data_IF_689103421599
#
_entry.id   IF_689103421599
#
_cell.length_a   1.000
_cell.length_b   1.000
_cell.length_c   1.000
_cell.angle_alpha   90.00
_cell.angle_beta   90.00
_cell.angle_gamma   90.00
#
_symmetry.space_group_name_H-M   'P 1'
#
loop_
_entity.id
_entity.type
_entity.pdbx_description
1 polymer ?
#
# COMPACT_ATOMS: atom_id res chain seq x y z
N UNK A 1 4.75 -13.76 -30.59
CA UNK A 1 3.65 -14.18 -28.81
C UNK A 1 4.79 -13.48 -27.96
N UNK A 2 4.04 -13.52 -26.74
CA UNK A 2 4.68 -13.02 -25.45
C UNK A 2 4.54 -14.18 -24.61
N UNK A 3 6.22 -14.29 -24.51
CA UNK A 3 6.89 -15.05 -23.56
C UNK A 3 6.62 -15.39 -21.91
N UNK A 4 6.07 -16.33 -21.32
CA UNK A 4 5.79 -16.95 -19.89
C UNK A 4 4.17 -16.65 -19.94
N UNK A 5 3.57 -16.04 -18.73
CA UNK A 5 2.01 -16.03 -18.65
C UNK A 5 1.65 -14.56 -16.88
N UNK A 6 1.19 -14.62 -17.29
CA UNK A 6 -0.20 -14.14 -16.48
C UNK A 6 -1.74 -14.38 -16.03
N UNK A 7 -1.61 -14.47 -14.97
CA UNK A 7 -3.03 -15.55 -14.99
C UNK A 7 -3.57 -14.80 -13.70
N UNK A 8 -5.49 -15.32 -13.56
CA UNK A 8 -5.79 -14.50 -12.49
C UNK A 8 -5.58 -15.54 -11.51
N UNK A 9 -5.07 -15.76 -10.01
CA UNK A 9 -5.00 -16.51 -8.89
C UNK A 9 -5.78 -15.91 -8.00
N UNK A 10 -6.28 -14.68 -8.19
CA UNK A 10 -7.30 -14.54 -7.10
C UNK A 10 -8.74 -13.62 -7.06
N UNK A 11 -10.05 -13.99 -7.57
CA UNK A 11 -11.07 -12.90 -7.07
C UNK A 11 -11.95 -12.96 -5.99
N UNK A 12 -12.18 -11.80 -5.41
CA UNK A 12 -13.61 -11.84 -4.42
C UNK A 12 -13.33 -10.51 -3.77
N UNK A 13 -14.11 -10.96 -2.53
CA UNK A 13 -14.78 -9.41 -1.63
C UNK A 13 -14.62 -9.82 -0.24
N UNK A 14 -14.05 -8.75 0.29
CA UNK A 14 -13.91 -9.08 2.46
C UNK A 14 -14.18 -7.68 2.29
N UNK A 15 -14.61 -7.74 4.16
CA UNK A 15 -14.52 -6.65 5.08
C UNK A 15 -13.29 -6.56 5.38
N UNK A 16 -12.13 -5.66 4.73
CA UNK A 16 -10.95 -5.58 4.98
C UNK A 16 -10.26 -4.34 4.34
N UNK A 17 -9.03 -3.45 4.73
CA UNK A 17 -8.73 -2.47 3.98
C UNK A 17 -7.56 -3.06 2.99
N UNK A 18 -7.76 -2.92 2.00
CA UNK A 18 -6.63 -2.93 1.00
C UNK A 18 -5.03 -2.50 1.26
N UNK A 19 -3.81 -2.67 1.66
CA UNK A 19 -3.00 -2.29 1.46
C UNK A 19 -1.21 -3.16 -0.01
N UNK A 20 -0.98 -2.43 -0.38
CA UNK A 20 -0.10 -3.00 -1.85
C UNK A 20 0.93 -2.15 -1.90
N UNK A 21 2.14 -2.75 -2.23
CA UNK A 21 3.10 -1.84 -2.62
C UNK A 21 4.14 -2.72 -3.65
N UNK A 22 4.74 -2.33 -3.97
CA UNK A 22 5.53 -2.75 -4.96
C UNK A 22 7.02 -1.87 -5.35
N UNK A 23 7.95 -2.33 -4.89
CA UNK A 23 9.32 -1.73 -4.47
C UNK A 23 10.14 -2.42 -5.68
N UNK A 24 10.85 -1.56 -6.57
CA UNK A 24 12.63 -1.81 -6.90
C UNK A 24 13.62 -1.86 -6.13
N UNK A 25 14.37 -3.00 -5.53
CA UNK A 25 15.28 -3.24 -5.00
C UNK A 25 16.71 -3.33 -5.39
N UNK A 26 16.79 -3.70 -6.42
CA UNK A 26 18.38 -4.53 -7.15
C UNK A 26 19.04 -4.81 -6.22
N UNK A 27 19.00 -5.61 -5.35
CA UNK A 27 20.08 -5.51 -4.61
C UNK A 27 20.60 -7.81 -5.21
N UNK A 28 21.96 -7.47 -5.60
CA UNK A 28 22.81 -8.67 -5.80
C UNK A 28 23.06 -9.06 -4.64
N UNK A 29 22.61 -10.69 -4.72
CA UNK A 29 22.69 -11.79 -3.18
C UNK A 29 24.45 -12.55 -3.69
N UNK A 30 24.81 -13.13 -3.14
CA UNK A 30 26.28 -13.98 -3.92
C UNK A 30 26.60 -14.83 -2.54
N UNK A 31 26.99 -15.78 -2.28
CA UNK A 31 27.85 -16.54 -1.66
C UNK A 31 28.47 -16.16 -0.25
N UNK A 32 28.88 -15.15 -0.05
CA UNK A 32 29.28 -14.46 0.72
C UNK A 32 28.75 -13.12 1.64
N UNK A 33 29.49 -12.54 2.38
CA UNK A 33 28.93 -11.45 3.06
C UNK A 33 27.34 -10.69 2.85
N UNK A 34 27.22 -11.08 1.40
CA UNK A 34 26.50 -10.09 0.63
C UNK A 34 25.25 -11.17 0.54
N UNK A 35 25.16 -12.23 1.38
CA UNK A 35 24.10 -13.28 0.96
C UNK A 35 22.75 -13.35 1.43
N UNK A 36 22.81 -12.16 2.11
CA UNK A 36 21.47 -12.04 3.19
C UNK A 36 21.24 -10.74 2.54
N UNK A 37 19.71 -10.49 2.45
CA UNK A 37 18.94 -8.96 2.57
C UNK A 37 17.87 -9.39 4.01
N UNK A 38 17.80 -8.15 4.44
CA UNK A 38 16.79 -8.01 4.97
C UNK A 38 15.89 -6.74 4.66
N UNK A 39 14.73 -6.65 4.66
CA UNK A 39 14.16 -6.10 4.04
C UNK A 39 12.55 -5.82 4.56
N UNK A 40 12.00 -4.57 4.79
CA UNK A 40 10.86 -3.95 5.68
C UNK A 40 9.89 -3.74 4.88
N UNK A 41 8.65 -4.01 4.39
CA UNK A 41 7.77 -4.02 3.31
C UNK A 41 7.06 -2.45 4.07
N UNK A 42 7.14 -1.56 3.15
CA UNK A 42 6.60 -0.73 3.56
C UNK A 42 4.95 -0.36 3.28
N UNK A 43 4.20 -0.89 4.63
CA UNK A 43 2.83 -1.39 4.43
C UNK A 43 2.41 -1.25 5.83
N UNK A 44 1.86 -0.35 6.17
CA UNK A 44 1.29 -0.52 7.82
C UNK A 44 0.81 -1.81 8.14
N UNK A 45 0.73 -2.32 9.26
CA UNK A 45 0.08 -3.45 9.97
C UNK A 45 -0.70 -2.92 11.13
N UNK A 46 -1.95 -2.78 11.07
CA UNK A 46 -2.84 -2.95 12.77
C UNK A 46 -2.18 -3.98 13.34
N UNK A 47 -2.20 -3.90 14.47
CA UNK A 47 -1.47 -4.95 15.57
C UNK A 47 -2.97 -5.56 16.02
N UNK A 48 -3.01 -6.91 15.96
CA UNK A 48 -4.15 -7.37 16.42
C UNK A 48 -4.75 -8.19 15.38
N UNK A 49 -4.47 -7.63 14.36
CA UNK A 49 -5.80 -7.67 13.10
C UNK A 49 -5.16 -8.70 12.19
N UNK A 50 -6.35 -9.40 11.80
CA UNK A 50 -6.13 -10.78 10.66
C UNK A 50 -6.30 -10.34 9.21
N UNK A 51 -4.61 -10.91 8.92
CA UNK A 51 -5.00 -10.20 7.09
C UNK A 51 -6.02 -11.71 6.72
N UNK A 52 -6.80 -11.58 5.75
CA UNK A 52 -7.97 -12.08 4.87
C UNK A 52 -7.26 -12.38 3.61
N UNK A 53 -6.37 -11.74 3.45
CA UNK A 53 -5.80 -11.86 2.11
C UNK A 53 -3.99 -11.68 2.06
N UNK A 54 -2.87 -12.55 1.77
CA UNK A 54 -1.81 -12.21 1.80
C UNK A 54 -1.00 -12.51 0.76
N UNK A 55 -0.40 -12.32 -0.04
CA UNK A 55 0.55 -12.30 -1.11
C UNK A 55 2.48 -11.54 -1.38
N UNK A 56 2.81 -12.36 -1.04
CA UNK A 56 4.21 -11.66 -1.36
C UNK A 56 4.55 -11.78 -2.57
N UNK A 57 5.19 -11.26 -3.37
CA UNK A 57 6.27 -11.67 -5.11
C UNK A 57 7.56 -11.00 -4.84
N UNK A 58 8.09 -11.63 -5.73
CA UNK A 58 9.82 -11.43 -5.85
C UNK A 58 9.81 -11.42 -7.48
N UNK A 59 10.63 -10.57 -7.95
CA UNK A 59 11.28 -10.28 -9.35
C UNK A 59 12.66 -11.14 -9.21
N UNK A 60 13.41 -12.16 -9.41
CA UNK A 60 14.51 -12.17 -9.26
C UNK A 60 15.38 -12.39 -10.84
N UNK A 61 16.41 -12.16 -11.04
CA UNK A 61 17.01 -12.64 -12.17
C UNK A 61 18.21 -13.44 -11.82
N UNK A 62 18.46 -14.04 -12.23
CA UNK A 62 19.74 -15.42 -12.20
C UNK A 62 20.66 -15.91 -13.34
N UNK A 63 21.53 -15.82 -13.53
CA UNK A 63 22.15 -17.14 -14.57
C UNK A 63 21.28 -18.66 -14.60
N UNK A 64 21.49 -19.42 -13.92
CA UNK A 64 20.47 -20.13 -13.29
C UNK A 64 19.36 -20.65 -13.59
N UNK A 65 18.87 -21.25 -14.21
CA UNK A 65 17.18 -21.98 -14.18
C UNK A 65 17.01 -22.27 -13.08
N UNK A 66 17.98 -22.42 -11.84
CA UNK A 66 17.03 -22.80 -10.40
C UNK A 66 18.13 -21.92 -9.73
N UNK A 67 16.90 -21.35 -8.56
CA UNK A 67 17.65 -21.05 -7.37
C UNK A 67 17.59 -21.23 -5.78
N UNK A 68 18.80 -21.12 -5.47
CA UNK A 68 19.22 -21.96 -4.02
C UNK A 68 18.62 -21.08 -3.06
N UNK A 69 17.69 -20.77 -2.52
CA UNK A 69 17.77 -19.49 -1.57
C UNK A 69 16.68 -19.73 -0.41
N UNK A 70 16.56 -19.26 0.78
CA UNK A 70 15.72 -19.54 2.15
C UNK A 70 14.99 -17.91 2.07
N UNK A 71 13.53 -17.69 2.34
CA UNK A 71 12.90 -16.95 2.53
C UNK A 71 11.98 -16.83 3.71
N UNK A 72 12.33 -15.51 4.58
CA UNK A 72 11.51 -15.84 5.92
C UNK A 72 10.80 -14.16 5.97
N UNK A 73 9.51 -14.60 6.18
CA UNK A 73 8.75 -13.90 6.42
C UNK A 73 8.18 -13.49 8.41
N UNK A 74 8.39 -11.69 8.74
CA UNK A 74 8.42 -12.38 9.76
C UNK A 74 9.25 -13.12 11.28
N UNK A 75 10.42 -13.66 10.70
CA UNK A 75 10.98 -14.60 10.95
C UNK A 75 10.63 -16.41 11.07
N UNK A 76 9.61 -15.98 10.59
CA UNK A 76 9.16 -17.66 9.85
C UNK A 76 9.69 -17.82 8.59
N UNK A 77 9.78 -19.29 8.11
CA UNK A 77 10.48 -19.69 6.93
C UNK A 77 9.11 -19.70 6.20
N UNK A 78 9.07 -19.16 4.92
CA UNK A 78 8.00 -19.33 3.97
C UNK A 78 8.28 -20.48 2.99
N UNK A 79 7.53 -21.76 3.74
CA UNK A 79 7.36 -22.98 2.63
C UNK A 79 6.77 -23.20 1.93
N UNK A 80 7.21 -24.03 0.41
CA UNK A 80 6.77 -23.64 -0.99
C UNK A 80 5.03 -23.98 -0.83
N UNK A 81 4.27 -23.28 -0.66
CA UNK A 81 2.71 -23.65 -0.89
C UNK A 81 2.34 -21.71 -1.78
N UNK A 82 2.89 -21.75 -2.70
CA UNK A 82 1.74 -20.76 -3.74
C UNK A 82 2.66 -20.93 -4.96
N UNK A 83 3.99 -22.25 -5.24
CA UNK A 83 4.67 -21.67 -6.64
C UNK A 83 3.71 -22.13 -7.82
N UNK A 84 3.68 -21.03 -9.01
CA UNK A 84 4.32 -21.22 -10.11
C UNK A 84 5.67 -19.90 -9.77
N UNK A 85 6.87 -20.89 -9.81
CA UNK A 85 7.70 -20.23 -10.43
C UNK A 85 7.62 -20.46 -11.94
N UNK A 86 7.12 -18.85 -12.67
CA UNK A 86 7.11 -18.34 -13.48
C UNK A 86 8.64 -17.81 -13.78
N UNK A 87 9.54 -18.35 -14.72
CA UNK A 87 10.73 -17.98 -15.34
C UNK A 87 10.62 -18.14 -16.97
N UNK A 88 11.22 -16.91 -17.05
CA UNK A 88 11.26 -16.65 -18.76
C UNK A 88 12.68 -16.61 -18.63
N UNK A 89 13.38 -17.01 -20.09
CA UNK A 89 14.87 -16.63 -20.23
C UNK A 89 15.16 -15.68 -21.51
N UNK A 90 15.76 -14.89 -20.46
CA UNK A 90 16.25 -13.34 -21.76
C UNK A 90 17.45 -13.11 -22.19
N UNK A 91 17.95 -13.25 -23.45
CA UNK A 91 19.63 -14.15 -23.90
C UNK A 91 20.35 -14.79 -22.53
N UNK A 92 21.18 -14.87 -22.35
CA UNK A 92 21.93 -15.60 -21.46
C UNK A 92 21.36 -15.89 -19.75
N UNK A 93 20.38 -14.79 -19.12
CA UNK A 93 19.86 -14.40 -18.19
C UNK A 93 18.37 -15.30 -18.23
N UNK A 94 17.82 -15.46 -16.50
CA UNK A 94 16.21 -16.33 -16.47
C UNK A 94 15.94 -15.14 -15.74
N UNK A 95 14.81 -14.53 -15.78
CA UNK A 95 13.99 -14.18 -14.97
C UNK A 95 12.81 -14.31 -14.64
N UNK A 96 12.63 -14.50 -13.23
CA UNK A 96 11.73 -15.35 -11.79
C UNK A 96 10.54 -14.31 -11.22
N UNK A 97 9.67 -14.69 -11.17
CA UNK A 97 8.43 -14.49 -10.73
C UNK A 97 8.19 -15.34 -9.33
N UNK A 98 8.21 -15.10 -8.38
CA UNK A 98 8.28 -15.85 -6.95
C UNK A 98 6.79 -15.18 -6.51
N UNK A 99 5.74 -16.20 -6.16
CA UNK A 99 4.50 -15.77 -5.81
C UNK A 99 4.57 -16.55 -4.36
N UNK A 100 4.06 -15.98 -3.36
CA UNK A 100 3.89 -16.60 -2.11
C UNK A 100 2.53 -16.33 -1.30
N UNK A 101 1.70 -16.98 -1.18
CA UNK A 101 0.79 -16.86 0.01
C UNK A 101 1.22 -16.78 1.54
N UNK A 102 1.14 -15.96 1.30
CA UNK A 102 1.62 -15.67 3.14
C UNK A 102 0.90 -15.04 4.22
N UNK A 103 -0.67 -15.48 3.89
CA UNK A 103 -1.65 -15.17 5.28
C UNK A 103 -1.36 -16.05 6.55
N UNK A 104 -1.24 -17.09 6.30
CA UNK A 104 -0.99 -17.97 7.69
C UNK A 104 0.26 -17.64 8.87
N UNK A 105 1.33 -16.71 7.90
CA UNK A 105 2.70 -16.63 8.47
C UNK A 105 2.23 -14.98 9.28
N UNK A 106 1.28 -14.52 8.83
CA UNK A 106 0.80 -13.12 9.28
C UNK A 106 0.16 -13.19 10.21
N UNK A 107 -0.81 -14.56 10.30
CA UNK A 107 -1.63 -14.56 11.28
C UNK A 107 -1.17 -15.65 12.44
N UNK A 108 -0.35 -15.74 12.81
CA UNK A 108 0.42 -16.31 13.67
C UNK A 108 0.78 -15.36 14.92
N UNK A 109 0.51 -15.30 16.12
CA UNK A 109 0.62 -14.90 17.70
C UNK A 109 1.64 -14.23 17.15
N UNK A 110 2.94 -14.25 17.14
CA UNK A 110 3.97 -13.77 17.02
C UNK A 110 4.09 -12.76 15.89
N UNK A 111 3.16 -12.76 14.73
CA UNK A 111 3.02 -11.72 14.16
C UNK A 111 2.21 -10.70 13.84
N UNK A 112 1.26 -11.30 14.57
CA UNK A 112 0.23 -10.25 14.82
C UNK A 112 0.14 -8.62 15.86
N UNK A 113 1.63 -9.05 16.60
CA UNK A 113 2.34 -8.21 17.56
C UNK A 113 3.32 -7.47 16.93
N UNK A 114 3.41 -7.58 15.49
CA UNK A 114 4.26 -6.49 14.94
C UNK A 114 3.58 -5.71 14.11
N UNK A 115 4.43 -4.34 14.36
CA UNK A 115 3.46 -2.97 13.22
C UNK A 115 4.49 -2.81 12.20
N UNK A 116 5.22 -4.17 11.47
CA UNK A 116 5.79 -3.83 10.07
C UNK A 116 6.01 -5.25 10.17
N UNK A 117 6.04 -5.55 8.26
CA UNK A 117 6.59 -6.93 7.77
C UNK A 117 7.84 -6.56 7.12
N UNK A 118 8.31 -7.53 8.15
CA UNK A 118 10.22 -8.27 7.57
C UNK A 118 10.06 -9.26 6.59
N UNK A 119 10.59 -8.86 5.74
CA UNK A 119 11.32 -10.10 4.62
C UNK A 119 12.30 -10.31 4.78
N UNK A 120 13.07 -11.59 5.35
CA UNK A 120 14.76 -12.04 4.82
C UNK A 120 14.73 -12.66 3.52
N UNK A 121 15.53 -12.53 2.97
CA UNK A 121 15.93 -13.22 1.68
C UNK A 121 17.62 -14.02 2.21
N UNK A 122 17.73 -14.95 2.19
CA UNK A 122 19.28 -15.75 1.97
C UNK A 122 19.50 -16.54 0.79
N UNK A 123 20.48 -16.37 0.25
CA UNK A 123 21.09 -16.62 -1.23
C UNK A 123 21.85 -18.01 -0.34
N UNK A 124 21.75 -19.18 -0.90
CA UNK A 124 22.42 -20.43 -0.52
C UNK A 124 23.18 -21.07 -1.64
N UNK A 125 23.14 -20.94 -3.00
CA UNK A 125 24.05 -21.24 -3.88
C UNK A 125 25.25 -20.61 -3.92
N UNK A 126 25.69 -21.28 -4.92
CA UNK A 126 27.33 -21.27 -5.45
C UNK A 126 27.50 -19.55 -6.34
N UNK A 127 26.06 -19.66 -6.97
CA UNK A 127 26.38 -18.52 -8.20
C UNK A 127 25.95 -17.35 -7.41
N UNK A 128 25.45 -16.06 -8.38
CA UNK A 128 24.76 -14.85 -7.94
C UNK A 128 23.25 -14.57 -8.40
N UNK A 129 22.60 -14.09 -7.51
CA UNK A 129 20.92 -13.98 -7.94
C UNK A 129 21.12 -11.97 -7.70
N UNK A 130 20.01 -11.51 -8.50
CA UNK A 130 19.86 -9.98 -8.27
C UNK A 130 18.04 -10.02 -8.18
N UNK A 131 17.71 -10.16 -6.75
CA UNK A 131 16.79 -9.40 -6.49
C UNK A 131 16.14 -7.94 -7.02
N UNK A 132 15.32 -8.35 -8.12
CA UNK A 132 15.02 -7.12 -8.54
C UNK A 132 13.86 -5.55 -8.33
N UNK A 133 12.59 -6.82 -7.77
CA UNK A 133 11.64 -6.32 -7.35
C UNK A 133 11.01 -7.17 -5.94
N UNK A 134 10.59 -6.83 -5.51
CA UNK A 134 9.61 -7.10 -4.06
C UNK A 134 8.40 -6.57 -4.45
N UNK A 135 6.89 -7.10 -4.35
CA UNK A 135 5.57 -6.67 -3.98
C UNK A 135 5.51 -7.16 -3.28
N UNK A 136 3.77 -6.77 -2.46
CA UNK A 136 3.37 -7.40 -1.22
C UNK A 136 1.83 -6.84 -1.58
N UNK A 137 1.13 -7.69 -1.43
CA UNK A 137 -0.42 -6.97 -1.25
C UNK A 137 -1.10 -7.45 -0.04
N UNK A 138 -1.71 -7.13 1.03
CA UNK A 138 -2.59 -7.78 2.01
C UNK A 138 -3.77 -7.15 1.97
N UNK A 139 -4.56 -7.91 2.69
CA UNK A 139 -6.13 -6.74 2.88
C UNK A 139 -6.16 -7.50 4.74
N UNK A 140 -6.31 -6.23 5.41
CA UNK A 140 -6.43 -6.45 7.19
C UNK A 140 -8.08 -6.11 7.64
N UNK A 141 -8.86 -7.11 7.99
CA UNK A 141 -9.64 -7.44 8.16
C UNK A 141 -10.21 -6.04 9.07
N UNK A 142 -11.55 -5.23 8.53
CA UNK A 142 -12.11 -4.26 9.01
C UNK A 142 -12.88 -4.06 8.73
N UNK A 143 -14.03 -3.70 10.24
CA UNK A 143 -15.58 -3.95 9.98
C UNK A 143 -16.12 -2.42 8.97
N UNK A 144 -15.13 -1.23 8.93
CA UNK A 144 -15.02 -0.20 8.35
C UNK A 144 -14.87 -0.29 6.51
N UNK A 145 -14.17 -0.91 6.63
CA UNK A 145 -13.74 -1.44 5.31
C UNK A 145 -14.18 -2.57 4.29
N UNK A 146 -14.45 -2.27 3.05
CA UNK A 146 -15.18 -3.22 2.36
C UNK A 146 -14.32 -3.35 0.89
N UNK A 147 -13.47 -4.31 0.66
CA UNK A 147 -12.93 -4.54 -0.48
C UNK A 147 -13.07 -5.68 -1.66
N UNK A 148 -13.33 -5.28 -2.89
CA UNK A 148 -12.94 -6.26 -3.84
C UNK A 148 -12.34 -6.15 -5.10
N UNK A 149 -11.59 -6.96 -4.97
CA UNK A 149 -10.53 -7.48 -6.22
C UNK A 149 -10.46 -8.21 -6.77
N UNK A 150 -9.67 -8.78 -8.38
CA UNK A 150 -9.61 -9.29 -8.63
C UNK A 150 -7.50 -9.05 -9.40
N UNK A 151 -7.35 -10.06 -8.95
CA UNK A 151 -5.49 -10.24 -9.25
C UNK A 151 -5.01 -10.78 -10.07
N UNK A 152 -4.44 -10.92 -10.64
CA UNK A 152 -3.67 -11.24 -12.25
C UNK A 152 -2.13 -11.37 -11.70
N UNK A 153 -1.32 -12.52 -11.55
CA UNK A 153 0.01 -12.29 -11.62
C UNK A 153 0.59 -13.32 -12.65
N UNK A 154 2.39 -13.32 -12.16
CA UNK A 154 2.83 -13.94 -12.94
C UNK A 154 4.30 -13.16 -13.96
N UNK A 155 5.08 -13.87 -14.85
CA UNK A 155 5.51 -12.93 -15.76
C UNK A 155 5.48 -13.17 -16.49
N UNK A 156 4.93 -12.63 -17.76
CA UNK A 156 4.84 -12.34 -19.27
C UNK A 156 6.33 -11.05 -19.95
N UNK A 157 7.04 -12.20 -20.48
CA UNK A 157 8.02 -10.94 -21.36
C UNK A 157 7.28 -10.46 -22.36
N UNK A 158 6.99 -9.47 -23.20
CA UNK A 158 6.39 -8.83 -23.86
C UNK A 158 7.29 -8.22 -24.73
N UNK A 159 8.07 -8.83 -25.78
CA UNK A 159 9.30 -8.34 -27.09
C UNK A 159 8.26 -7.33 -27.78
N UNK A 160 9.33 -6.84 -28.71
CA UNK A 160 8.92 -5.29 -29.69
C UNK A 160 8.10 -5.81 -30.49
N UNK A 161 6.77 -4.67 -30.92
CA UNK A 161 5.40 -5.50 -31.60
C UNK A 161 4.56 -6.45 -31.38
N UNK A 162 4.71 -6.91 -29.79
CA UNK A 162 3.85 -8.08 -29.40
C UNK A 162 2.74 -7.17 -28.57
N UNK A 163 1.91 -7.85 -28.61
CA UNK A 163 0.28 -7.13 -27.88
C UNK A 163 -0.25 -8.44 -26.88
N UNK A 164 -0.32 -8.21 -25.77
CA UNK A 164 -1.32 -9.16 -24.78
C UNK A 164 -2.72 -8.49 -24.42
N UNK A 165 -3.05 -9.31 -24.13
CA UNK A 165 -4.95 -8.53 -24.07
C UNK A 165 -5.41 -9.52 -22.79
N UNK A 166 -6.07 -8.61 -22.03
CA UNK A 166 -6.71 -9.43 -20.88
C UNK A 166 -8.14 -8.86 -21.17
N UNK A 167 -9.29 -9.61 -20.43
CA UNK A 167 -10.66 -9.48 -21.55
C UNK A 167 -11.68 -9.28 -19.39
N UNK A 168 -12.54 -9.04 -19.17
CA UNK A 168 -12.85 -8.75 -18.24
C UNK A 168 -11.89 -8.79 -17.04
N UNK A 169 -11.33 -7.72 -17.14
CA UNK A 169 -10.47 -7.49 -16.08
C UNK A 169 -11.44 -6.90 -14.30
N UNK A 170 -12.79 -6.10 -14.76
CA UNK A 170 -13.34 -6.38 -13.77
C UNK A 170 -13.80 -7.00 -13.00
N UNK A 171 -13.95 -6.37 -11.34
CA UNK A 171 -14.27 -7.19 -10.40
C UNK A 171 -16.07 -6.56 -10.45
N UNK A 172 -16.59 -5.61 -10.05
CA UNK A 172 -17.91 -5.43 -10.38
C UNK A 172 -18.18 -4.36 -11.01
N UNK A 173 -17.91 -4.48 -12.82
CA UNK A 173 -18.30 -3.35 -13.40
C UNK A 173 -18.06 -2.23 -13.08
N UNK A 174 -17.39 -1.68 -11.98
CA UNK A 174 -16.50 -0.32 -11.99
C UNK A 174 -15.41 -0.48 -10.92
N UNK A 175 -14.33 -0.76 -11.58
CA UNK A 175 -12.58 -0.95 -11.08
C UNK A 175 -11.98 -0.76 -10.78
N UNK A 176 -11.09 0.21 -10.41
CA UNK A 176 -9.84 0.55 -10.81
C UNK A 176 -8.64 -0.37 -11.21
N UNK A 177 -8.12 0.05 -11.77
CA UNK A 177 -6.98 -1.13 -12.72
C UNK A 177 -5.44 -0.55 -12.27
N UNK A 178 -4.76 -1.32 -11.69
CA UNK A 178 -3.38 -0.86 -11.24
C UNK A 178 -2.34 -1.80 -12.47
N UNK A 179 -1.71 -1.84 -12.99
CA UNK A 179 -1.07 -2.37 -13.98
C UNK A 179 0.75 -2.47 -13.38
N UNK A 180 1.20 -3.43 -13.17
CA UNK A 180 2.57 -3.93 -13.07
C UNK A 180 3.74 -3.74 -14.16
N UNK A 181 4.52 -3.29 -14.19
CA UNK A 181 6.15 -3.36 -15.45
C UNK A 181 7.03 -3.33 -14.59
N UNK A 182 7.51 -4.30 -15.52
CA UNK A 182 9.55 -3.49 -15.10
C UNK A 182 9.68 -4.05 -16.51
N UNK A 183 10.92 -3.02 -16.67
CA UNK A 183 12.14 -3.06 -17.98
C UNK A 183 13.23 -2.62 -17.25
N UNK A 184 14.55 -3.01 -17.92
CA UNK A 184 16.29 -2.62 -17.54
C UNK A 184 16.46 -1.52 -18.51
N UNK A 185 15.71 -1.38 -19.33
CA UNK A 185 16.10 -0.35 -20.24
C UNK A 185 14.69 0.73 -20.63
N UNK A 186 14.53 2.10 -20.69
CA UNK A 186 13.49 3.00 -20.81
C UNK A 186 12.78 1.82 -22.40
N UNK A 187 11.67 1.50 -22.22
CA UNK A 187 10.41 0.97 -23.22
C UNK A 187 9.04 1.82 -23.03
N UNK A 188 8.78 2.49 -24.44
CA UNK A 188 7.67 2.88 -24.51
C UNK A 188 6.37 1.86 -24.71
N UNK A 189 5.76 1.64 -23.85
CA UNK A 189 4.44 0.93 -24.42
C UNK A 189 3.35 2.16 -24.10
N UNK A 190 2.45 0.97 -25.00
CA UNK A 190 0.80 1.42 -24.91
C UNK A 190 -0.24 0.59 -24.71
N UNK A 191 -1.06 1.22 -23.77
CA UNK A 191 -2.29 1.02 -22.97
C UNK A 191 -3.37 0.97 -23.34
N UNK A 192 -4.36 0.33 -23.80
CA UNK A 192 -5.92 0.46 -24.84
C UNK A 192 -6.79 -0.44 -24.34
N UNK A 193 -7.88 0.65 -24.31
CA UNK A 193 -9.26 -0.27 -23.42
C UNK A 193 -10.39 -0.17 -24.67
N UNK A 194 -9.63 -0.29 -26.28
CA UNK A 194 -10.41 -0.37 -27.16
C UNK A 194 -10.82 1.10 -27.52
N UNK A 195 -10.97 1.68 -26.69
CA UNK A 195 -11.69 3.25 -27.41
C UNK A 195 -10.39 4.31 -26.88
N UNK A 196 -10.07 4.18 -25.54
CA UNK A 196 -9.10 5.10 -25.62
C UNK A 196 -7.81 4.24 -25.46
N UNK A 197 -6.71 5.10 -25.48
CA UNK A 197 -5.06 4.78 -25.64
C UNK A 197 -4.10 5.53 -24.35
N UNK A 198 -3.02 5.19 -24.20
CA UNK A 198 -2.21 5.82 -23.37
C UNK A 198 -0.44 5.57 -24.14
N UNK A 199 0.00 6.35 -24.00
CA UNK A 199 1.32 5.58 -23.80
C UNK A 199 1.91 6.31 -22.81
N UNK A 200 3.09 5.44 -22.32
CA UNK A 200 3.88 5.46 -21.10
C UNK A 200 4.96 4.53 -21.25
N UNK A 201 6.23 5.23 -20.97
CA UNK A 201 7.43 5.18 -20.94
C UNK A 201 7.80 4.10 -19.79
N UNK A 202 8.42 2.81 -19.92
CA UNK A 202 8.35 1.96 -18.90
C UNK A 202 9.92 1.90 -18.55
N UNK A 203 10.74 2.10 -16.80
CA UNK A 203 12.00 1.97 -16.84
C UNK A 203 11.75 1.46 -15.64
N UNK A 204 12.88 0.77 -15.05
CA UNK A 204 12.79 0.36 -13.74
C UNK A 204 11.37 -0.76 -13.34
N UNK A 205 10.99 -0.52 -12.09
CA UNK A 205 9.23 -0.87 -11.74
C UNK A 205 8.40 0.22 -11.92
N UNK A 206 7.82 -0.07 -12.89
CA UNK A 206 6.22 0.93 -12.98
C UNK A 206 5.09 0.62 -12.17
N UNK A 207 4.93 0.93 -11.43
CA UNK A 207 3.39 1.03 -10.71
C UNK A 207 2.76 1.71 -11.75
N UNK A 208 1.43 1.31 -12.62
CA UNK A 208 0.74 2.37 -13.33
C UNK A 208 -0.40 2.38 -13.31
N UNK A 209 -1.62 3.08 -12.28
CA UNK A 209 -2.88 3.31 -12.15
C UNK A 209 -3.51 3.46 -13.90
N UNK A 210 -4.72 3.01 -13.71
CA UNK A 210 -5.57 3.28 -14.56
C UNK A 210 -7.04 3.37 -14.42
N UNK A 211 -7.49 4.06 -14.93
CA UNK A 211 -9.00 4.63 -14.51
C UNK A 211 -9.96 2.87 -14.63
N UNK A 212 -11.28 3.58 -14.29
CA UNK A 212 -12.44 2.43 -14.15
C UNK A 212 -12.16 2.07 -16.06
N UNK A 213 -12.14 2.70 -16.57
CA UNK A 213 -12.71 2.20 -18.19
C UNK A 213 -11.59 1.37 -18.56
N UNK A 214 -10.30 0.63 -18.14
CA UNK A 214 -9.59 -0.40 -17.95
C UNK A 214 -9.85 -1.42 -18.23
N UNK A 215 -11.47 -1.70 -16.75
CA UNK A 215 -11.72 -2.83 -16.11
C UNK A 215 -12.11 -3.91 -17.27
N UNK A 216 -13.00 -3.39 -18.21
CA UNK A 216 -13.38 -4.20 -19.18
C UNK A 216 -12.29 -5.37 -19.65
N UNK A 217 -11.40 -4.26 -20.49
CA UNK A 217 -10.62 -4.89 -21.21
C UNK A 217 -9.45 -4.01 -21.42
N UNK A 218 -7.84 -4.67 -21.39
CA UNK A 218 -7.01 -4.14 -21.03
C UNK A 218 -5.67 -4.81 -22.37
N UNK A 219 -5.79 -4.28 -22.97
CA UNK A 219 -4.57 -4.51 -24.37
C UNK A 219 -3.15 -3.79 -23.73
N UNK A 220 -2.17 -4.76 -23.11
CA UNK A 220 -1.18 -3.94 -23.41
C UNK A 220 -0.16 -3.86 -24.71
N UNK A 221 1.14 -3.29 -25.34
CA UNK A 221 1.33 -3.25 -26.61
C UNK A 221 2.85 -2.70 -26.42
N UNK A 222 3.91 -3.46 -26.98
CA UNK A 222 5.29 -2.61 -27.23
C UNK A 222 5.04 -2.24 -28.57
N UNK A 223 4.84 -1.18 -28.79
CA UNK A 223 5.02 -0.18 -30.41
C UNK A 223 6.72 -0.73 -30.68
N UNK A 224 6.71 -1.59 -31.98
CA UNK A 224 7.80 -1.30 -32.50
C UNK A 224 8.38 -0.15 -32.59
N UNK A 225 9.94 -0.07 -32.68
CA UNK A 225 10.95 1.14 -33.42
C UNK A 225 10.90 1.29 -34.76
N UNK A 226 10.95 1.66 -35.58
CA UNK A 226 11.53 1.79 -36.96
C UNK A 226 12.98 0.80 -37.00
N UNK A 227 13.99 0.91 -36.77
CA UNK A 227 15.37 0.44 -36.38
C UNK A 227 15.10 -0.98 -36.23
N UNK A 228 14.12 -1.73 -35.58
CA UNK A 228 13.99 -2.95 -35.27
C UNK A 228 15.08 -3.11 -33.89
N UNK A 229 14.64 -4.05 -33.07
CA UNK A 229 15.93 -4.44 -31.51
C UNK A 229 15.32 -3.59 -30.76
N UNK A 230 14.20 -3.43 -29.85
CA UNK A 230 13.64 -3.09 -29.19
C UNK A 230 13.94 -3.92 -27.93
N UNK A 231 14.46 -3.35 -26.31
CA UNK A 231 14.03 -4.17 -25.47
C UNK A 231 12.91 -4.94 -24.64
N UNK A 232 13.14 -6.04 -24.61
CA UNK A 232 11.76 -6.41 -23.95
C UNK A 232 11.10 -5.44 -22.70
N UNK A 233 10.21 -6.01 -22.31
CA UNK A 233 9.62 -4.93 -21.11
C UNK A 233 8.77 -6.42 -20.35
N UNK A 234 8.86 -6.67 -19.29
CA UNK A 234 7.60 -7.45 -18.52
C UNK A 234 6.65 -6.73 -17.83
N UNK A 235 5.83 -7.39 -17.98
CA UNK A 235 4.29 -7.44 -17.20
C UNK A 235 4.19 -8.57 -15.65
N UNK A 236 4.14 -8.03 -14.66
CA UNK A 236 4.45 -8.69 -13.49
C UNK A 236 3.14 -8.78 -13.03
N UNK A 237 2.20 -8.41 -13.53
CA UNK A 237 0.38 -8.23 -12.30
C UNK A 237 -0.02 -6.91 -12.72
N UNK A 238 -1.45 -7.64 -12.67
CA UNK A 238 -2.64 -6.40 -12.95
C UNK A 238 -3.98 -6.74 -12.00
N UNK A 239 -4.03 -5.78 -11.17
CA UNK A 239 -4.68 -5.36 -9.71
C UNK A 239 -5.93 -4.62 -10.27
N UNK A 240 -6.92 -5.45 -10.27
CA UNK A 240 -8.81 -4.43 -10.54
C UNK A 240 -9.26 -4.61 -9.21
N UNK A 241 -9.68 -3.26 -8.50
CA UNK A 241 -10.05 -3.09 -7.10
C UNK A 241 -11.07 -2.12 -6.74
N UNK A 242 -12.22 -2.31 -6.26
CA UNK A 242 -12.92 -1.22 -6.09
C UNK A 242 -12.80 -1.41 -3.95
N UNK A 243 -13.02 0.24 -3.64
CA UNK A 243 -13.09 -0.49 -2.27
C UNK A 243 -13.62 0.92 -1.65
N UNK A 244 -14.09 0.55 -0.63
CA UNK A 244 -14.86 1.68 0.47
C UNK A 244 -14.37 1.49 1.75
N UNK A 245 -14.50 2.68 2.29
CA UNK A 245 -14.27 2.85 3.78
C UNK A 245 -14.83 3.80 4.17
N UNK A 246 -15.52 3.61 5.45
CA UNK A 246 -16.33 4.62 6.20
C UNK A 246 -15.23 5.33 7.25
N UNK A 247 -15.46 6.89 6.66
CA UNK A 247 -14.56 7.82 7.67
C UNK A 247 -15.15 8.13 8.79
N UNK A 248 -14.37 8.40 9.43
CA UNK A 248 -14.61 9.57 10.67
C UNK A 248 -14.12 10.88 10.46
N UNK A 249 -15.00 11.67 10.76
CA UNK A 249 -15.04 13.35 11.02
C UNK A 249 -15.32 13.69 11.72
N UNK A 250 -14.32 14.30 12.38
CA UNK A 250 -14.29 15.13 14.21
C UNK A 250 -14.72 16.11 13.75
N UNK A 251 -15.62 17.29 14.44
CA UNK A 251 -15.57 18.59 14.46
C UNK A 251 -15.80 19.43 15.62
N UNK A 252 -15.61 20.59 15.91
CA UNK A 252 -15.65 21.36 16.89
C UNK A 252 -17.25 21.93 17.13
N UNK A 253 -18.03 21.74 17.24
CA UNK A 253 -19.68 22.14 17.68
C UNK A 253 -19.40 23.35 18.24
N UNK A 254 -19.70 23.65 19.56
CA UNK A 254 -18.74 25.02 20.14
C UNK A 254 -17.64 24.80 20.89
N UNK A 255 -17.46 26.13 21.91
CA UNK A 255 -15.98 26.44 21.93
C UNK A 255 -16.20 27.80 22.91
N UNK A 256 -15.93 27.13 24.26
CA UNK A 256 -15.74 28.13 25.31
C UNK A 256 -14.98 28.18 26.14
N UNK A 257 -13.70 29.28 26.00
CA UNK A 257 -12.55 29.60 26.69
C UNK A 257 -13.09 30.26 27.48
N UNK A 258 -12.51 29.88 29.20
CA UNK A 258 -12.78 30.13 30.28
C UNK A 258 -11.38 30.66 31.09
N UNK A 259 -11.05 31.58 31.13
CA UNK A 259 -9.55 32.31 32.10
C UNK A 259 -9.88 31.72 33.79
N UNK A 260 -9.16 31.40 34.58
CA UNK A 260 -9.18 31.45 35.76
C UNK A 260 -7.69 31.63 36.41
N UNK A 261 -6.96 32.97 37.24
CA UNK A 261 -6.13 33.12 37.54
C UNK A 261 -4.99 32.71 36.45
N UNK A 262 -4.53 31.90 36.59
CA UNK A 262 -3.14 31.93 35.49
C UNK A 262 -3.27 30.50 34.62
N UNK A 263 -4.18 29.61 34.38
CA UNK A 263 -5.07 28.84 33.84
C UNK A 263 -5.36 29.43 32.48
N UNK A 264 -5.66 28.72 31.53
CA UNK A 264 -7.14 28.93 29.86
C UNK A 264 -7.55 27.32 30.12
N UNK A 265 -8.66 27.77 30.84
CA UNK A 265 -9.74 26.12 30.31
C UNK A 265 -10.50 26.20 28.98
N UNK A 266 -10.43 25.74 28.23
CA UNK A 266 -11.20 25.39 26.95
C UNK A 266 -12.08 24.32 27.41
N UNK A 267 -13.30 24.37 27.31
CA UNK A 267 -14.31 23.78 27.16
C UNK A 267 -15.25 23.37 25.37
N UNK A 268 -15.12 22.31 25.04
CA UNK A 268 -15.57 21.81 23.87
C UNK A 268 -16.41 20.79 23.78
N UNK A 269 -17.20 21.22 23.21
CA UNK A 269 -18.12 20.17 22.15
C UNK A 269 -17.93 19.72 20.74
N UNK A 270 -17.41 18.26 20.68
CA UNK A 270 -16.67 17.35 19.80
C UNK A 270 -18.13 16.49 18.93
N UNK A 271 -18.26 16.50 17.96
CA UNK A 271 -19.14 15.85 17.02
C UNK A 271 -18.42 14.85 15.65
N UNK A 272 -19.08 13.68 16.04
CA UNK A 272 -18.76 13.05 14.96
C UNK A 272 -19.50 13.02 13.41
N UNK A 273 -19.47 13.56 12.31
CA UNK A 273 -20.06 13.59 11.65
C UNK A 273 -19.81 12.73 10.68
N UNK A 274 -19.10 11.97 11.26
CA UNK A 274 -18.85 10.80 9.85
C UNK A 274 -19.67 9.79 9.48
N UNK A 275 -19.05 8.45 9.43
CA UNK A 275 -19.96 7.45 9.00
C UNK A 275 -19.09 6.40 9.78
N UNK A 276 -17.79 6.55 10.53
CA UNK A 276 -16.95 5.25 11.27
C UNK A 276 -16.51 5.84 12.53
N UNK A 277 -16.55 5.22 13.25
CA UNK A 277 -15.68 5.66 14.59
C UNK A 277 -14.39 5.89 15.01
N UNK A 278 -13.30 6.58 14.87
CA UNK A 278 -11.89 7.25 14.70
C UNK A 278 -11.34 5.54 15.73
N UNK A 279 -10.13 5.16 15.56
CA UNK A 279 -9.46 4.12 16.09
C UNK A 279 -8.22 5.35 17.23
N UNK A 280 -8.32 6.10 17.06
CA UNK A 280 -7.62 7.26 17.83
C UNK A 280 -7.64 8.53 17.44
N UNK A 281 -8.21 9.48 18.92
CA UNK A 281 -8.50 10.97 18.54
C UNK A 281 -7.42 11.74 19.68
N UNK A 282 -7.03 12.97 18.97
CA UNK A 282 -6.71 13.46 20.55
C UNK A 282 -6.93 15.03 20.15
N UNK A 283 -7.33 16.29 21.15
CA UNK A 283 -7.02 17.44 21.26
C UNK A 283 -5.57 17.92 21.13
N UNK A 284 -5.27 18.82 20.55
CA UNK A 284 -3.87 19.51 20.29
C UNK A 284 -4.19 20.87 20.50
N UNK A 285 -3.66 22.39 21.32
CA UNK A 285 -4.07 23.22 21.49
C UNK A 285 -2.54 23.99 21.02
N UNK A 286 -2.55 24.79 20.22
CA UNK A 286 -1.35 25.56 19.55
C UNK A 286 -1.50 26.92 19.48
N UNK A 287 -0.44 28.05 20.21
CA UNK A 287 -0.47 29.09 20.37
C UNK A 287 0.92 29.56 18.91
N UNK A 288 0.79 30.07 18.18
CA UNK A 288 1.59 30.45 17.55
C UNK A 288 2.30 29.40 16.67
N UNK A 289 1.41 28.21 16.73
CA UNK A 289 2.48 27.50 16.08
C UNK A 289 2.98 26.20 17.41
N UNK A 290 3.44 26.99 18.61
CA UNK A 290 3.65 26.19 19.86
C UNK A 290 2.76 25.27 20.10
N UNK A 291 2.74 23.98 21.13
CA UNK A 291 2.41 22.79 21.67
C UNK A 291 2.14 23.72 22.78
N UNK A 292 0.73 24.02 23.53
CA UNK A 292 0.58 24.48 24.82
C UNK A 292 0.22 22.99 25.52
N UNK A 293 -0.77 22.46 24.71
CA UNK A 293 -1.30 21.15 25.70
C UNK A 293 -1.63 20.42 24.30
N UNK A 294 -1.82 18.95 24.91
CA UNK A 294 -2.31 18.06 24.47
C UNK A 294 -3.65 16.96 25.21
N UNK A 295 -4.57 16.31 24.54
CA UNK A 295 -5.72 16.01 25.44
C UNK A 295 -5.82 14.61 24.46
N UNK A 296 -5.51 13.09 24.68
CA UNK A 296 -6.27 12.33 24.41
C UNK A 296 -8.09 12.27 24.68
N UNK A 297 -8.88 12.11 23.60
CA UNK A 297 -10.39 12.04 23.60
C UNK A 297 -10.45 10.91 23.34
N UNK A 298 -11.83 10.47 24.07
CA UNK A 298 -12.44 8.59 24.27
C UNK A 298 -13.04 9.19 22.57
N UNK A 299 -12.72 8.67 21.29
CA UNK A 299 -13.82 9.18 20.17
C UNK A 299 -14.91 8.51 20.30
N UNK A 300 -16.42 9.81 19.74
CA UNK A 300 -17.48 9.92 19.69
C UNK A 300 -18.21 9.14 18.43
N UNK A 301 -18.83 7.85 18.53
CA UNK A 301 -19.64 7.21 17.71
C UNK A 301 -20.16 8.59 16.46
N UNK A 302 -20.27 7.72 15.30
CA UNK A 302 -21.15 8.52 14.59
C UNK A 302 -22.40 9.43 14.86
N UNK A 303 -23.07 10.71 15.10
CA UNK A 303 -23.57 11.55 15.27
C UNK A 303 -23.40 11.42 16.79
N UNK A 304 -22.58 10.89 17.68
CA UNK A 304 -22.56 11.68 19.16
C UNK A 304 -21.98 13.00 19.03
N UNK A 305 -22.17 13.32 20.56
CA UNK A 305 -21.57 14.71 20.75
C UNK A 305 -20.76 14.03 22.02
N UNK A 306 -19.26 14.75 22.60
CA UNK A 306 -18.79 14.37 23.64
C UNK A 306 -18.08 16.07 23.92
N UNK A 307 -18.64 16.34 25.19
CA UNK A 307 -17.75 17.45 25.55
C UNK A 307 -16.47 16.74 26.54
N UNK A 308 -15.57 18.10 26.51
CA UNK A 308 -14.27 17.96 25.91
C UNK A 308 -13.68 19.25 27.25
N UNK A 309 -12.77 18.79 28.14
CA UNK A 309 -12.19 19.91 28.77
C UNK A 309 -10.48 20.25 28.50
N UNK A 310 -9.85 21.22 28.29
CA UNK A 310 -8.20 21.24 28.44
C UNK A 310 -8.08 22.29 28.90
N UNK A 311 -6.82 22.11 29.76
CA UNK A 311 -6.20 23.27 30.85
C UNK A 311 -5.18 23.55 30.52
N UNK A 312 -4.50 24.67 29.73
CA UNK A 312 -3.53 25.02 29.68
C UNK A 312 -3.11 26.26 30.71
N UNK A 313 -1.82 25.96 31.37
CA UNK A 313 -0.78 26.91 32.16
C UNK A 313 -0.51 28.68 31.36
N UNK A 314 -1.09 29.28 31.71
CA UNK A 314 -0.71 30.66 30.92
C UNK A 314 0.28 30.95 31.55
N UNK A 315 1.74 31.51 30.51
CA UNK A 315 2.74 32.21 31.09
C UNK A 315 2.76 34.02 30.70
N UNK A 316 1.96 34.11 29.82
CA UNK A 316 1.40 35.27 29.04
C UNK A 316 0.10 34.57 28.56
N UNK A 317 -0.71 35.53 28.64
CA UNK A 317 -2.21 35.17 27.56
C UNK A 317 -1.68 35.58 26.08
N UNK A 318 -2.00 34.53 25.35
CA UNK A 318 -2.03 34.70 23.90
C UNK A 318 -2.90 35.29 23.76
N UNK A 319 -3.07 36.07 22.31
CA UNK A 319 -4.39 36.68 22.20
C UNK A 319 -5.46 36.05 21.25
N UNK A 320 -4.98 34.89 21.07
CA UNK A 320 -5.90 33.24 20.31
C UNK A 320 -5.17 32.31 20.23
N UNK A 321 -5.98 31.24 20.15
CA UNK A 321 -5.23 29.99 20.09
C UNK A 321 -6.16 28.70 19.22
N UNK A 322 -4.92 28.40 18.54
CA UNK A 322 -5.87 27.24 17.26
C UNK A 322 -5.58 26.17 18.46
N UNK A 323 -7.46 25.41 18.15
CA UNK A 323 -7.49 24.07 18.56
C UNK A 323 -7.19 22.76 17.23
N UNK A 324 -6.28 22.32 17.48
CA UNK A 324 -5.99 20.99 16.78
C UNK A 324 -7.11 19.84 16.74
N UNK A 325 -7.76 19.04 16.04
CA UNK A 325 -8.34 18.24 16.46
C UNK A 325 -7.49 16.89 15.80
N UNK A 326 -7.06 16.44 16.24
CA UNK A 326 -5.90 14.92 15.50
C UNK A 326 -6.91 13.75 15.68
N UNK A 327 -7.25 13.20 14.52
CA UNK A 327 -7.83 11.65 14.86
C UNK A 327 -7.25 10.28 13.47
N UNK A 328 -7.14 9.18 13.76
CA UNK A 328 -6.40 8.27 13.14
C UNK A 328 -7.76 7.49 12.73
N UNK A 329 -7.94 6.61 11.59
CA UNK A 329 -8.85 5.72 11.20
C UNK A 329 -7.96 4.75 10.03
N UNK A 330 -7.46 3.20 9.98
CA UNK A 330 -6.94 2.65 9.40
C UNK A 330 -5.64 3.21 9.08
N UNK A 331 -4.83 3.45 9.63
CA UNK A 331 -3.35 4.25 9.90
C UNK A 331 -3.48 5.41 9.00
N UNK A 332 -4.28 5.93 8.35
CA UNK A 332 -5.01 7.11 8.11
C UNK A 332 -4.99 8.29 9.40
N UNK A 333 -4.33 9.57 9.15
CA UNK A 333 -4.25 10.59 10.10
C UNK A 333 -5.11 11.34 9.55
N UNK A 334 -5.33 12.37 10.18
CA UNK A 334 -6.09 13.58 9.60
C UNK A 334 -6.66 14.45 10.52
N UNK A 335 -6.67 15.85 10.45
CA UNK A 335 -7.31 17.19 11.32
C UNK A 335 -8.03 17.67 10.90
N UNK A 336 -8.18 18.43 11.93
CA UNK A 336 -9.06 20.01 11.66
C UNK A 336 -8.45 20.87 12.62
N UNK A 337 -8.47 22.06 12.43
CA UNK A 337 -8.08 23.13 12.67
C UNK A 337 -8.88 24.34 12.58
N UNK A 338 -9.40 25.03 14.16
CA UNK A 338 -10.40 25.62 14.41
C UNK A 338 -9.53 26.77 15.75
N UNK A 339 -9.33 28.11 14.71
CA UNK A 339 -8.59 29.12 15.82
C UNK A 339 -10.31 30.23 16.48
N UNK A 340 -9.49 30.13 17.70
CA UNK A 340 -10.19 30.98 19.09
C UNK A 340 -9.66 31.77 19.23
N UNK A 341 -10.43 33.07 19.29
CA UNK A 341 -9.69 34.13 19.90
C UNK A 341 -10.26 34.03 21.39
N UNK A 342 -8.93 34.74 22.36
CA UNK A 342 -9.36 34.95 23.49
C UNK A 342 -9.62 36.33 23.73
N UNK A 343 -11.27 36.65 24.15
CA UNK A 343 -11.48 38.21 24.77
C UNK A 343 -10.37 38.79 26.07
N UNK A 344 -10.07 39.62 25.24
CA UNK A 344 -9.02 40.69 26.16
C UNK A 344 -9.83 40.88 27.23
N UNK A 345 -9.68 40.69 28.08
CA UNK A 345 -10.17 41.19 29.32
C UNK A 345 -9.83 43.14 30.03
#
# INVERSE_FOLDING_TARGET
>A
MPAGIISEVYKGSFNADLYYTFAEVNKALTHSESSKLSYTLDIPRPLGVVAEHAVLELLVESRERLIDWKIRVNGVSVSKEFKPVVSVKVGEIYLHKLIYDVKSILNTPESMNKARVHMTVRHEGGGSIILRAVGFIVAYSHFDAYTSMKYYTGLLLVGEGERYSLSDVCVDGDSLVDLVAFSSAPVPIVLSNGFNQRRILVKGLANIQLDNSYCGYLEINHEGSDSGGGNPFLVLGVLSKKFSVRKPSLKLASITPMVSGNELNISLRITNEGDAIPDEAMLVVLDKGFVRGVKKIKPPSPGEVVEESIKIPLNLMPEGVTLRLVWKKLARTQFEDTSVKLAQV
#
